data_IF_955400385921
#
_entry.id   IF_955400385921
#
_cell.length_a   1.000
_cell.length_b   1.000
_cell.length_c   1.000
_cell.angle_alpha   90.00
_cell.angle_beta   90.00
_cell.angle_gamma   90.00
#
_symmetry.space_group_name_H-M   'P 1'
#
loop_
_entity.id
_entity.type
_entity.pdbx_description
1 polymer ?
#
# COMPACT_ATOMS: atom_id res chain seq x y z
N UNK A 1 -6.02 -8.15 33.05
CA UNK A 1 -5.70 -6.56 32.98
C UNK A 1 -5.63 -5.91 34.23
N UNK A 2 -3.91 -5.53 34.77
CA UNK A 2 -4.12 -4.73 36.04
C UNK A 2 -3.90 -3.26 35.35
N UNK A 3 -4.67 -2.21 36.32
CA UNK A 3 -3.64 -0.50 36.17
C UNK A 3 -2.52 -0.77 35.58
N UNK A 4 -2.52 -0.04 34.43
CA UNK A 4 -0.90 0.26 33.65
C UNK A 4 -1.27 1.33 32.69
N UNK A 5 -0.01 0.79 31.81
CA UNK A 5 -0.53 1.93 30.15
C UNK A 5 -1.44 1.55 29.50
N UNK A 6 -2.30 0.78 29.72
CA UNK A 6 -3.39 0.95 28.75
C UNK A 6 -5.38 1.00 29.57
N UNK A 7 -4.87 0.90 30.89
CA UNK A 7 -6.38 1.09 31.68
C UNK A 7 -5.86 1.48 33.18
N UNK A 8 -6.56 2.26 33.59
CA UNK A 8 -7.03 2.58 35.38
C UNK A 8 -7.53 2.40 35.93
N UNK A 9 -7.87 2.09 37.13
CA UNK A 9 -8.59 2.34 38.17
C UNK A 9 -10.44 2.48 38.08
N UNK A 10 -10.39 3.79 37.00
CA UNK A 10 -11.87 4.72 36.54
C UNK A 10 -11.62 3.91 35.11
N UNK A 11 -11.16 3.21 34.09
CA UNK A 11 -11.47 2.72 33.12
C UNK A 11 -12.63 1.40 33.27
N UNK A 12 -13.70 1.85 32.51
CA UNK A 12 -15.00 0.95 32.46
C UNK A 12 -14.19 -0.32 31.73
N UNK A 13 -14.51 -1.29 31.84
CA UNK A 13 -13.79 -2.85 30.96
C UNK A 13 -15.27 -3.66 31.01
N UNK A 14 -15.75 -3.62 29.94
CA UNK A 14 -16.79 -4.69 29.91
C UNK A 14 -16.18 -6.08 29.07
N UNK A 15 -16.39 -6.51 29.93
CA UNK A 15 -16.33 -8.36 29.43
C UNK A 15 -14.26 -8.63 29.71
N UNK A 16 -13.75 -8.07 31.13
CA UNK A 16 -12.99 -8.17 31.62
C UNK A 16 -12.26 -9.68 31.12
N UNK A 17 -11.00 -9.94 30.37
CA UNK A 17 -10.31 -10.85 30.06
C UNK A 17 -9.59 -11.42 31.34
N UNK A 18 -9.78 -12.63 31.61
CA UNK A 18 -9.18 -13.81 32.20
C UNK A 18 -7.66 -14.22 31.64
N UNK A 19 -7.49 -13.73 30.33
CA UNK A 19 -6.32 -13.85 29.62
C UNK A 19 -5.10 -13.25 29.72
N UNK A 20 -3.68 -14.26 29.96
CA UNK A 20 -2.76 -13.02 30.08
C UNK A 20 -2.37 -12.44 29.29
N UNK A 21 -3.12 -12.45 28.30
CA UNK A 21 -2.71 -11.79 26.86
C UNK A 21 -4.25 -11.20 26.14
N UNK A 22 -3.59 -9.82 25.65
CA UNK A 22 -5.09 -9.63 24.91
C UNK A 22 -4.44 -8.86 23.98
N UNK A 23 -5.36 -8.57 22.65
CA UNK A 23 -5.21 -7.49 21.38
C UNK A 23 -5.92 -6.47 21.58
N UNK A 24 -5.56 -5.30 21.31
CA UNK A 24 -5.64 -3.93 21.18
C UNK A 24 -4.97 -3.24 20.32
N UNK A 25 -6.03 -2.57 19.69
CA UNK A 25 -5.29 -1.87 18.33
C UNK A 25 -4.71 -0.59 18.51
N UNK A 26 -3.86 -0.06 17.85
CA UNK A 26 -2.84 1.36 18.15
C UNK A 26 -3.88 2.57 17.73
N UNK A 27 -3.98 2.19 16.20
CA UNK A 27 -4.43 3.20 15.42
C UNK A 27 -6.15 2.63 14.97
N UNK A 28 -7.13 3.44 14.82
CA UNK A 28 -7.93 3.29 13.27
C UNK A 28 -8.32 4.21 12.66
N UNK A 29 -8.57 4.23 10.97
CA UNK A 29 -8.08 4.28 9.88
C UNK A 29 -9.18 4.05 9.10
N UNK A 30 -10.09 5.16 7.90
CA UNK A 30 -10.63 5.03 7.02
C UNK A 30 -9.68 5.87 6.31
N UNK A 31 -9.57 4.74 4.73
CA UNK A 31 -9.25 5.31 3.92
C UNK A 31 -9.78 5.46 2.24
N UNK A 32 -9.85 6.50 1.80
CA UNK A 32 -10.68 6.62 0.53
C UNK A 32 -9.12 6.54 -0.68
N UNK A 33 -9.38 5.85 -1.76
CA UNK A 33 -8.31 5.45 -2.70
C UNK A 33 -8.64 5.34 -4.12
N UNK A 34 -8.73 6.46 -5.03
CA UNK A 34 -8.36 6.12 -6.31
C UNK A 34 -7.97 6.06 -7.02
N UNK A 35 -7.75 4.31 -7.51
CA UNK A 35 -6.50 3.70 -8.18
C UNK A 35 -6.59 3.94 -9.78
N UNK A 36 -5.38 4.36 -10.48
CA UNK A 36 -5.40 3.96 -11.91
C UNK A 36 -4.22 3.02 -12.33
N UNK A 37 -5.10 2.48 -13.65
CA UNK A 37 -3.38 1.63 -13.91
C UNK A 37 -4.00 2.01 -15.23
N UNK A 38 -2.94 1.96 -15.93
CA UNK A 38 -3.03 1.60 -18.06
C UNK A 38 -1.74 0.68 -18.08
N UNK A 39 -2.11 -0.28 -19.04
CA UNK A 39 -1.40 -1.36 -19.33
C UNK A 39 -1.04 -1.73 -20.78
N UNK A 40 0.04 -0.91 -21.23
CA UNK A 40 0.36 -1.42 -22.94
C UNK A 40 1.08 -2.73 -22.62
N UNK A 41 0.69 -3.78 -23.52
CA UNK A 41 1.86 -4.98 -24.24
C UNK A 41 1.62 -5.25 -25.40
N UNK A 42 2.45 -5.48 -26.14
CA UNK A 42 2.72 -6.29 -27.34
C UNK A 42 3.73 -7.42 -27.28
N UNK A 43 3.50 -8.35 -28.31
CA UNK A 43 4.48 -9.48 -28.20
C UNK A 43 4.69 -9.72 -29.71
N UNK A 44 5.50 -9.74 -29.84
CA UNK A 44 5.76 -10.61 -31.53
C UNK A 44 6.78 -11.95 -31.55
N UNK A 45 6.22 -12.86 -32.66
CA UNK A 45 6.90 -14.43 -32.61
C UNK A 45 6.90 -14.10 -33.89
N UNK A 46 8.50 -14.50 -34.86
CA UNK A 46 8.32 -15.15 -35.67
C UNK A 46 9.21 -16.19 -36.18
N UNK A 47 8.79 -17.28 -36.68
CA UNK A 47 9.68 -18.70 -37.08
C UNK A 47 10.16 -18.53 -38.69
N UNK A 48 10.90 -18.69 -39.30
CA UNK A 48 11.79 -19.33 -40.36
C UNK A 48 12.02 -20.95 -39.96
N UNK A 49 12.16 -21.42 -40.92
CA UNK A 49 12.27 -22.59 -41.44
C UNK A 49 13.39 -22.91 -42.90
N UNK A 50 14.84 -22.73 -42.81
CA UNK A 50 15.18 -22.38 -43.88
C UNK A 50 15.59 -24.00 -44.80
N UNK A 51 15.73 -24.94 -44.12
CA UNK A 51 15.77 -26.18 -44.22
C UNK A 51 14.36 -27.21 -43.48
N UNK A 52 14.40 -28.37 -43.72
CA UNK A 52 13.31 -29.31 -43.37
C UNK A 52 13.46 -29.79 -41.87
N UNK A 53 15.29 -29.85 -41.82
CA UNK A 53 15.85 -29.77 -40.60
C UNK A 53 16.22 -28.93 -39.37
N UNK A 54 16.42 -27.59 -40.19
CA UNK A 54 16.80 -26.59 -38.82
C UNK A 54 15.98 -25.37 -39.00
N UNK A 55 15.25 -25.27 -38.00
CA UNK A 55 14.36 -23.90 -37.50
C UNK A 55 14.76 -23.13 -36.60
N UNK A 56 14.48 -21.89 -36.87
CA UNK A 56 14.30 -20.94 -35.98
C UNK A 56 13.52 -20.22 -35.75
N UNK A 57 13.16 -19.93 -34.07
CA UNK A 57 12.12 -18.78 -33.90
C UNK A 57 12.51 -17.80 -32.78
N UNK A 58 12.23 -16.57 -33.26
CA UNK A 58 12.62 -15.38 -32.49
C UNK A 58 11.04 -15.16 -31.71
N UNK A 59 11.30 -14.25 -30.53
CA UNK A 59 10.31 -13.88 -29.79
C UNK A 59 10.88 -12.43 -29.29
N UNK A 60 9.81 -11.26 -29.33
CA UNK A 60 9.63 -10.10 -28.57
C UNK A 60 8.66 -10.13 -27.55
N UNK A 61 8.74 -9.41 -26.33
CA UNK A 61 7.63 -8.94 -25.55
C UNK A 61 7.83 -8.09 -24.77
N UNK A 62 7.16 -6.99 -25.05
CA UNK A 62 6.96 -5.18 -24.40
C UNK A 62 5.73 -5.32 -23.54
N UNK A 63 5.69 -5.09 -22.19
CA UNK A 63 4.99 -4.64 -21.44
C UNK A 63 4.88 -3.38 -20.64
N UNK A 64 4.37 -2.66 -20.66
CA UNK A 64 4.30 -1.66 -19.68
C UNK A 64 3.21 -1.22 -18.95
N UNK A 65 2.86 -1.16 -17.49
CA UNK A 65 2.49 -0.89 -16.11
C UNK A 65 2.69 -0.07 -15.79
N UNK A 66 1.63 1.56 -15.77
CA UNK A 66 1.18 2.71 -15.12
C UNK A 66 0.49 2.37 -14.23
N UNK A 67 0.74 2.55 -12.29
CA UNK A 67 -0.12 2.98 -11.63
C UNK A 67 0.06 4.20 -10.90
N UNK A 68 -1.39 4.76 -10.52
CA UNK A 68 -1.08 5.67 -10.43
C UNK A 68 -2.24 5.61 -8.59
N UNK A 69 -2.38 6.04 -7.33
CA UNK A 69 -3.03 5.86 -6.63
C UNK A 69 -3.22 7.27 -5.89
N UNK A 70 -4.30 7.62 -5.58
CA UNK A 70 -5.03 8.93 -5.16
C UNK A 70 -5.26 9.09 -3.67
N UNK A 71 -4.82 8.69 -2.34
CA UNK A 71 -5.54 8.08 -1.21
C UNK A 71 -5.56 9.49 -0.37
N UNK A 72 -6.64 9.19 0.92
CA UNK A 72 -7.15 10.46 1.39
C UNK A 72 -7.05 9.05 2.90
N UNK A 73 -6.62 9.27 3.91
CA UNK A 73 -7.25 8.56 5.27
C UNK A 73 -7.40 9.96 6.12
N UNK A 74 -8.17 9.43 6.85
CA UNK A 74 -9.01 10.05 8.53
C UNK A 74 -7.65 8.81 9.20
N UNK A 75 -6.99 9.57 10.03
CA UNK A 75 -6.51 8.32 11.27
C UNK A 75 -6.76 8.85 12.67
N UNK A 76 -7.19 8.22 13.37
CA UNK A 76 -7.36 8.13 15.20
C UNK A 76 -6.47 6.90 15.91
N UNK A 77 -5.11 7.60 15.84
CA UNK A 77 -4.48 7.05 16.92
C UNK A 77 -4.90 7.21 18.48
N UNK A 78 -4.85 6.19 19.44
CA UNK A 78 -5.34 6.11 20.19
C UNK A 78 -4.21 6.33 21.58
N UNK A 79 -4.46 7.72 22.04
CA UNK A 79 -4.21 7.34 23.34
C UNK A 79 -4.35 6.64 24.43
N UNK A 80 -3.89 6.22 25.84
CA UNK A 80 -4.01 5.95 26.90
C UNK A 80 -3.35 6.33 27.85
N UNK A 81 -4.23 5.66 29.15
CA UNK A 81 -4.99 4.59 29.23
C UNK A 81 -6.00 5.26 28.82
N UNK A 82 -7.52 4.11 28.41
CA UNK A 82 -8.81 4.36 27.94
C UNK A 82 -9.62 4.74 28.77
N UNK A 83 -10.89 5.69 28.54
CA UNK A 83 -11.84 5.59 29.64
C UNK A 83 -12.85 4.26 29.35
N UNK A 84 -13.36 4.03 28.34
CA UNK A 84 -13.91 2.64 27.77
C UNK A 84 -13.39 1.46 26.76
N UNK A 85 -13.69 0.27 27.22
CA UNK A 85 -12.79 -0.68 26.69
C UNK A 85 -13.57 -1.68 26.96
N UNK A 86 -14.37 -2.84 25.65
CA UNK A 86 -14.83 -3.79 25.33
C UNK A 86 -13.85 -4.64 25.07
N UNK A 87 -14.31 -6.07 25.98
CA UNK A 87 -13.25 -7.47 24.74
C UNK A 87 -14.39 -8.22 24.54
N UNK A 88 -13.70 -9.53 23.34
CA UNK A 88 -14.48 -9.97 23.01
C UNK A 88 -14.21 -11.14 23.81
N UNK A 89 -15.80 -12.24 24.47
CA UNK A 89 -15.94 -13.23 25.26
C UNK A 89 -15.14 -14.57 24.71
N UNK A 90 -14.89 -15.28 25.48
CA UNK A 90 -14.69 -16.83 25.05
C UNK A 90 -13.78 -16.94 23.99
N UNK A 91 -12.87 -16.31 24.19
CA UNK A 91 -11.59 -16.04 23.04
C UNK A 91 -10.59 -17.03 23.89
N UNK A 92 -9.22 -17.54 23.20
CA UNK A 92 -7.64 -17.81 24.06
C UNK A 92 -7.19 -15.97 23.93
N UNK A 93 -7.29 -15.64 23.50
CA UNK A 93 -6.91 -14.31 23.21
C UNK A 93 -7.69 -13.15 23.15
N UNK A 94 -8.40 -12.51 23.94
CA UNK A 94 -9.43 -11.71 23.75
C UNK A 94 -8.67 -10.66 22.86
N UNK A 95 -9.85 -10.09 21.59
CA UNK A 95 -9.61 -8.96 21.03
C UNK A 95 -10.50 -7.75 21.83
N UNK A 96 -9.79 -6.62 21.84
CA UNK A 96 -10.81 -5.71 21.83
C UNK A 96 -11.89 -4.65 20.93
N UNK A 97 -13.03 -4.84 21.20
CA UNK A 97 -14.43 -4.75 19.88
C UNK A 97 -14.88 -3.57 20.55
N UNK A 98 -14.58 -2.44 21.10
CA UNK A 98 -14.89 -1.17 21.62
C UNK A 98 -13.94 -0.73 22.45
N UNK A 99 -13.15 0.63 21.82
CA UNK A 99 -12.33 1.68 22.82
C UNK A 99 -12.49 2.54 22.39
N UNK A 100 -12.57 3.35 23.76
CA UNK A 100 -12.87 5.00 23.64
C UNK A 100 -12.11 5.93 24.67
N UNK A 101 -11.80 7.22 24.35
CA UNK A 101 -10.77 8.13 25.35
C UNK A 101 -11.32 9.38 24.92
N UNK A 102 -11.51 10.00 26.12
CA UNK A 102 -11.90 11.69 26.29
C UNK A 102 -10.81 12.14 26.64
N UNK A 103 -10.70 13.21 25.79
CA UNK A 103 -9.13 13.84 25.77
C UNK A 103 -9.54 15.47 26.47
N UNK A 104 -8.68 15.71 27.23
CA UNK A 104 -8.53 16.91 27.96
C UNK A 104 -7.03 17.76 27.81
N UNK A 105 -7.33 18.70 27.38
CA UNK A 105 -8.49 19.42 26.53
C UNK A 105 -8.91 18.83 25.43
N UNK A 106 -8.25 18.95 24.50
CA UNK A 106 -8.57 18.14 23.04
C UNK A 106 -7.24 17.41 22.65
N UNK A 107 -6.90 16.68 21.75
CA UNK A 107 -6.14 15.44 20.94
C UNK A 107 -6.71 16.36 19.30
N UNK A 108 -5.45 15.87 18.47
CA UNK A 108 -5.51 15.65 16.75
C UNK A 108 -6.19 13.96 16.27
N UNK A 109 -7.13 14.61 15.55
CA UNK A 109 -6.97 13.62 14.32
C UNK A 109 -6.26 13.87 13.10
N UNK A 110 -5.76 12.80 12.71
CA UNK A 110 -4.78 12.94 11.60
C UNK A 110 -5.47 12.22 10.14
N UNK A 111 -5.06 13.33 9.12
CA UNK A 111 -5.20 13.25 7.77
C UNK A 111 -4.43 13.25 7.36
N UNK A 112 -4.03 12.13 6.07
CA UNK A 112 -2.88 11.98 5.08
C UNK A 112 -3.11 12.11 4.22
N UNK A 113 -2.88 12.91 3.20
CA UNK A 113 -2.70 12.63 1.66
C UNK A 113 -1.52 12.13 0.93
N UNK A 114 -2.20 11.55 0.30
CA UNK A 114 -0.69 10.27 -0.14
C UNK A 114 -0.79 10.40 -1.90
N UNK A 115 0.14 10.55 -2.95
CA UNK A 115 0.13 10.51 -3.92
C UNK A 115 0.90 9.92 -4.13
N UNK A 116 0.85 8.34 -4.87
CA UNK A 116 1.57 6.98 -5.22
C UNK A 116 1.77 7.21 -6.71
N UNK A 117 2.57 6.88 -7.20
CA UNK A 117 2.54 6.91 -8.84
C UNK A 117 4.25 5.86 -9.06
N UNK A 118 3.59 4.54 -9.94
CA UNK A 118 4.65 4.05 -10.81
C UNK A 118 4.57 3.57 -11.97
N UNK A 119 5.96 3.73 -12.67
CA UNK A 119 5.61 3.01 -14.05
C UNK A 119 6.72 1.59 -14.38
N UNK A 120 6.67 0.69 -14.91
CA UNK A 120 7.25 -0.76 -14.87
C UNK A 120 7.38 -1.06 -16.27
N UNK A 121 8.54 -1.30 -16.67
CA UNK A 121 8.69 -1.83 -18.17
C UNK A 121 9.71 -3.02 -18.54
N UNK A 122 8.73 -3.72 -18.74
CA UNK A 122 9.27 -5.18 -19.06
C UNK A 122 9.72 -5.14 -20.68
N UNK A 123 10.73 -5.70 -21.14
CA UNK A 123 11.31 -6.04 -22.59
C UNK A 123 12.01 -8.08 -22.51
N UNK A 124 11.24 -8.40 -23.49
CA UNK A 124 12.26 -9.72 -23.67
C UNK A 124 12.64 -9.81 -24.70
N UNK A 125 13.67 -10.03 -25.33
CA UNK A 125 14.00 -11.08 -26.26
C UNK A 125 14.31 -12.69 -26.54
N UNK A 126 13.86 -13.45 -27.04
CA UNK A 126 14.28 -14.54 -27.29
C UNK A 126 14.63 -14.91 -28.92
N UNK A 127 15.89 -15.97 -29.04
CA UNK A 127 16.18 -16.46 -29.91
C UNK A 127 16.59 -17.96 -29.54
N UNK A 128 15.78 -18.90 -30.45
CA UNK A 128 15.57 -20.62 -30.83
C UNK A 128 16.16 -21.08 -31.83
N UNK A 129 17.01 -21.52 -31.76
CA UNK A 129 17.43 -22.83 -32.97
C UNK A 129 17.42 -23.96 -32.72
N UNK A 130 16.20 -24.99 -33.44
CA UNK A 130 15.86 -26.11 -33.43
C UNK A 130 16.76 -26.90 -34.75
N UNK A 131 17.73 -27.52 -34.41
CA UNK A 131 18.69 -28.70 -35.58
C UNK A 131 18.57 -30.17 -35.27
N UNK A 132 17.82 -30.70 -36.23
CA UNK A 132 17.88 -32.28 -36.50
C UNK A 132 19.06 -32.30 -37.84
N UNK A 133 20.38 -32.41 -36.82
CA UNK A 133 21.37 -32.72 -37.71
C UNK A 133 21.81 -34.07 -37.86
N UNK A 134 21.40 -34.79 -37.67
CA UNK A 134 21.42 -36.39 -37.74
C UNK A 134 19.76 -37.18 -37.76
N UNK A 135 18.99 -38.10 -38.49
CA UNK A 135 18.06 -38.56 -38.74
C UNK A 135 17.44 -39.10 -37.44
N UNK A 136 18.35 -38.98 -36.51
CA UNK A 136 17.71 -39.76 -34.78
C UNK A 136 18.43 -38.29 -34.00
N UNK A 137 19.23 -37.45 -34.15
CA UNK A 137 19.60 -36.71 -33.35
C UNK A 137 19.06 -35.05 -33.53
N UNK A 138 18.81 -34.50 -32.56
CA UNK A 138 18.20 -33.40 -32.46
C UNK A 138 18.94 -32.13 -31.35
N UNK A 139 19.37 -30.98 -31.97
CA UNK A 139 19.78 -30.26 -30.53
C UNK A 139 19.11 -28.48 -30.58
N UNK A 140 18.96 -28.78 -29.84
CA UNK A 140 17.88 -27.01 -29.20
C UNK A 140 18.90 -26.21 -28.32
N UNK A 141 19.20 -25.52 -29.10
CA UNK A 141 19.59 -24.17 -28.38
C UNK A 141 18.76 -22.42 -28.90
N UNK A 142 18.78 -22.04 -27.42
CA UNK A 142 18.35 -20.81 -26.86
C UNK A 142 18.56 -19.93 -26.25
N UNK A 143 18.66 -18.54 -26.43
CA UNK A 143 19.05 -17.83 -25.83
C UNK A 143 18.29 -16.80 -25.72
N UNK A 144 17.68 -15.91 -24.55
CA UNK A 144 16.85 -14.69 -24.10
C UNK A 144 18.16 -13.81 -22.87
N UNK A 145 17.09 -12.43 -23.07
CA UNK A 145 17.47 -11.66 -22.60
C UNK A 145 16.08 -10.77 -22.56
N UNK A 146 15.89 -10.63 -21.07
CA UNK A 146 15.18 -9.72 -20.30
C UNK A 146 15.52 -8.79 -19.47
N UNK A 147 14.78 -7.45 -19.26
CA UNK A 147 14.81 -5.85 -19.19
C UNK A 147 13.72 -5.98 -18.18
N UNK A 148 13.71 -5.37 -16.70
CA UNK A 148 12.55 -4.78 -16.00
C UNK A 148 12.90 -3.76 -15.46
N UNK A 149 12.52 -2.54 -15.93
CA UNK A 149 12.40 -1.62 -15.01
C UNK A 149 10.96 -0.72 -14.12
N UNK A 150 11.28 -0.62 -13.22
CA UNK A 150 10.67 -0.24 -12.20
C UNK A 150 11.03 1.95 -11.81
N UNK A 151 10.04 2.24 -12.03
CA UNK A 151 10.56 3.96 -11.68
C UNK A 151 9.38 4.85 -11.10
N UNK A 152 9.62 5.78 -10.32
CA UNK A 152 9.05 6.59 -10.36
C UNK A 152 8.01 7.17 -11.51
N UNK A 153 6.68 7.69 -10.90
CA UNK A 153 5.83 8.17 -12.10
C UNK A 153 4.94 9.24 -11.86
N UNK A 154 5.46 9.81 -10.62
CA UNK A 154 4.66 10.91 -10.23
C UNK A 154 5.41 12.51 -11.10
N UNK A 155 4.36 13.01 -10.99
CA UNK A 155 5.00 14.54 -11.77
C UNK A 155 6.12 15.09 -11.19
N UNK A 156 6.78 15.46 -9.92
CA UNK A 156 7.37 15.87 -8.83
C UNK A 156 8.69 14.42 -8.99
N UNK A 157 8.84 13.60 -10.49
CA UNK A 157 9.52 13.03 -9.93
C UNK A 157 9.82 11.19 -8.84
N UNK A 158 8.88 11.71 -8.02
CA UNK A 158 8.89 10.73 -7.13
C UNK A 158 7.73 9.80 -7.14
N UNK A 159 8.04 8.58 -5.86
CA UNK A 159 7.41 7.05 -6.21
C UNK A 159 6.04 7.42 -5.52
N UNK A 160 6.25 8.27 -4.48
CA UNK A 160 5.45 8.66 -3.52
C UNK A 160 5.50 10.25 -2.88
N UNK A 161 4.24 10.58 -2.79
CA UNK A 161 4.20 11.64 -1.77
C UNK A 161 3.63 11.88 -0.78
N UNK A 162 3.63 12.45 0.30
CA UNK A 162 2.43 12.12 1.56
C UNK A 162 2.75 13.69 2.67
N UNK A 163 1.70 13.81 2.73
CA UNK A 163 1.54 14.96 3.32
C UNK A 163 0.22 14.82 4.14
N UNK A 164 1.08 14.85 5.86
CA UNK A 164 -0.03 14.86 6.93
C UNK A 164 0.06 16.22 7.18
N UNK A 165 -1.61 16.29 7.48
CA UNK A 165 -2.09 16.98 8.25
C UNK A 165 -3.04 16.69 9.65
N UNK A 166 -3.17 17.84 10.58
CA UNK A 166 -3.85 17.27 11.65
C UNK A 166 -5.10 18.40 11.99
N UNK A 167 -6.09 17.86 12.70
CA UNK A 167 -6.97 18.94 13.50
C UNK A 167 -6.92 18.49 15.03
N UNK A 168 -6.76 19.37 16.04
CA UNK A 168 -6.38 19.51 17.30
C UNK A 168 -7.17 19.32 17.92
N UNK A 169 -8.36 19.29 18.00
CA UNK A 169 -9.76 19.76 18.14
C UNK A 169 -10.66 18.22 18.53
N UNK A 170 -10.21 17.27 18.67
CA UNK A 170 -10.80 16.30 19.57
C UNK A 170 -11.10 15.78 20.74
N UNK A 171 -11.99 16.49 21.39
CA UNK A 171 -12.61 15.93 22.94
C UNK A 171 -12.81 14.34 23.10
N UNK A 172 -13.04 13.43 22.16
CA UNK A 172 -13.48 12.19 23.01
C UNK A 172 -13.57 11.87 21.18
N UNK A 173 -13.52 10.42 21.45
CA UNK A 173 -13.82 9.38 20.16
C UNK A 173 -13.62 7.82 20.63
N UNK A 174 -14.04 6.93 20.15
CA UNK A 174 -14.03 5.96 20.12
C UNK A 174 -14.35 4.96 18.40
N UNK A 175 -13.97 3.58 18.63
CA UNK A 175 -14.50 2.54 17.90
C UNK A 175 -14.97 1.63 17.89
N UNK A 176 -15.46 1.12 17.20
CA UNK A 176 -16.45 -0.23 17.83
C UNK A 176 -16.24 -1.29 16.32
N UNK A 177 -15.71 -2.24 16.52
CA UNK A 177 -15.80 -3.45 15.85
C UNK A 177 -16.79 -4.27 15.70
N UNK A 178 -17.57 -4.49 16.85
CA UNK A 178 -18.85 -5.52 17.20
C UNK A 178 -19.87 -5.90 15.77
N UNK A 179 -19.80 -4.91 14.98
CA UNK A 179 -20.59 -4.95 13.80
C UNK A 179 -20.03 -6.02 12.67
N UNK A 180 -18.98 -5.92 12.86
CA UNK A 180 -18.18 -6.29 11.71
C UNK A 180 -17.41 -5.70 10.83
N UNK A 181 -17.93 -4.82 11.01
CA UNK A 181 -17.11 -3.19 10.25
C UNK A 181 -16.57 -2.20 11.38
N UNK A 182 -15.95 -1.46 11.20
CA UNK A 182 -14.79 -0.64 12.15
C UNK A 182 -16.21 0.46 11.98
N UNK A 183 -16.97 1.33 13.28
CA UNK A 183 -17.63 2.31 13.55
C UNK A 183 -17.27 3.03 14.29
N UNK A 184 -16.77 4.06 13.51
CA UNK A 184 -16.12 5.44 14.52
C UNK A 184 -16.59 6.23 14.70
N UNK A 185 -16.74 7.01 16.26
CA UNK A 185 -17.34 8.13 16.09
C UNK A 185 -16.26 9.01 17.00
N UNK A 186 -16.67 10.37 17.02
CA UNK A 186 -15.35 11.58 17.88
C UNK A 186 -16.66 12.62 18.00
N UNK A 187 -16.36 13.74 19.32
CA UNK A 187 -16.97 14.51 19.38
C UNK A 187 -15.68 15.42 19.35
N UNK A 188 -16.08 16.98 18.70
CA UNK A 188 -15.31 18.19 18.59
C UNK A 188 -15.18 18.83 19.70
N UNK A 189 -14.13 19.82 20.19
CA UNK A 189 -14.17 20.89 20.57
C UNK A 189 -13.17 21.98 20.00
N UNK A 190 -13.78 22.55 18.93
CA UNK A 190 -12.61 23.65 18.58
C UNK A 190 -12.68 24.64 18.74
N UNK A 191 -13.04 25.30 20.06
CA UNK A 191 -12.87 26.19 20.93
C UNK A 191 -11.65 26.68 21.07
N UNK A 192 -10.45 25.21 21.33
CA UNK A 192 -9.66 25.50 22.18
C UNK A 192 -8.66 25.86 21.03
N UNK A 193 -8.22 24.83 20.21
CA UNK A 193 -7.11 25.41 19.15
C UNK A 193 -7.78 24.48 17.76
N UNK A 194 -8.73 25.26 17.25
CA UNK A 194 -9.55 25.50 16.49
C UNK A 194 -10.00 27.02 15.91
N UNK A 195 -10.98 27.14 14.79
CA UNK A 195 -11.63 28.02 14.86
C UNK A 195 -12.86 28.40 15.40
N UNK A 196 -13.64 28.18 16.35
CA UNK A 196 -14.87 28.12 17.55
C UNK A 196 -16.01 27.91 16.45
N UNK A 197 -15.85 27.54 15.74
CA UNK A 197 -17.70 27.25 14.82
C UNK A 197 -17.96 26.30 14.47
N UNK A 198 -17.43 25.09 15.78
CA UNK A 198 -17.90 24.10 16.25
C UNK A 198 -18.47 22.63 15.39
N UNK A 199 -17.54 22.79 13.74
CA UNK A 199 -17.38 22.35 12.67
C UNK A 199 -16.11 21.78 12.35
N UNK A 200 -16.22 20.40 12.35
CA UNK A 200 -14.60 19.84 11.96
C UNK A 200 -14.43 20.64 10.30
N UNK A 201 -13.48 21.39 10.43
CA UNK A 201 -13.77 21.87 9.20
C UNK A 201 -11.79 22.37 8.44
N UNK A 202 -11.31 23.10 7.22
CA UNK A 202 -10.44 23.54 6.86
C UNK A 202 -9.45 24.65 7.93
N UNK A 203 -10.57 25.62 8.69
CA UNK A 203 -9.71 26.39 9.30
C UNK A 203 -9.37 25.27 10.48
N UNK A 204 -9.64 24.30 11.23
CA UNK A 204 -9.10 23.26 12.15
C UNK A 204 -7.40 22.80 11.49
N UNK A 205 -7.75 22.46 10.69
CA UNK A 205 -6.03 22.30 10.12
C UNK A 205 -5.07 22.76 9.74
N UNK A 206 -3.85 21.73 10.37
CA UNK A 206 -2.48 22.41 10.51
C UNK A 206 -2.05 21.54 9.87
N UNK A 207 -0.77 21.56 9.36
CA UNK A 207 0.32 20.74 8.49
C UNK A 207 1.01 20.20 9.70
N UNK A 208 1.62 18.91 9.13
CA UNK A 208 2.63 17.75 10.08
C UNK A 208 3.39 17.59 8.77
N UNK A 209 4.06 16.16 9.14
CA UNK A 209 5.24 15.48 8.46
C UNK A 209 5.11 15.56 6.87
N UNK A 210 5.92 16.22 6.35
CA UNK A 210 5.89 15.77 4.45
C UNK A 210 6.76 14.77 4.26
N UNK A 211 6.73 14.29 3.26
CA UNK A 211 7.10 13.05 2.74
C UNK A 211 7.27 12.84 1.15
N UNK A 212 8.29 12.46 1.11
CA UNK A 212 8.70 12.28 -0.34
C UNK A 212 9.54 10.76 -0.77
N UNK A 213 9.09 9.77 -1.75
CA UNK A 213 9.77 8.65 -1.79
C UNK A 213 10.12 8.21 -3.03
N UNK A 214 10.91 8.22 -3.56
CA UNK A 214 11.40 7.62 -4.81
C UNK A 214 12.03 6.07 -4.64
N UNK A 215 11.68 5.40 -5.47
CA UNK A 215 12.06 3.94 -5.48
C UNK A 215 12.22 3.80 -6.94
N UNK A 216 13.59 3.44 -7.53
CA UNK A 216 13.53 2.41 -8.79
C UNK A 216 14.06 0.49 -8.47
N UNK A 217 13.79 0.25 -9.03
CA UNK A 217 14.16 -0.94 -9.50
C UNK A 217 14.58 -1.47 -10.75
N UNK A 218 15.97 -1.89 -10.92
CA UNK A 218 16.08 -2.74 -12.41
C UNK A 218 16.92 -4.04 -12.24
N UNK A 219 16.10 -4.78 -13.24
CA UNK A 219 16.47 -6.39 -13.02
C UNK A 219 16.44 -6.77 -14.60
N UNK A 220 17.90 -7.30 -14.46
CA UNK A 220 18.41 -8.12 -16.15
C UNK A 220 18.27 -9.55 -15.76
N UNK A 221 17.98 -10.16 -16.50
CA UNK A 221 18.32 -11.65 -16.90
C UNK A 221 18.85 -11.82 -18.33
N UNK A 222 19.89 -12.51 -18.49
CA UNK A 222 20.21 -13.17 -19.64
C UNK A 222 20.46 -14.86 -19.05
N UNK A 223 20.36 -15.29 -20.43
CA UNK A 223 20.06 -17.12 -20.21
C UNK A 223 20.51 -17.58 -21.52
N UNK A 224 20.93 -18.60 -21.47
CA UNK A 224 20.97 -19.66 -22.66
C UNK A 224 20.16 -20.72 -21.99
N UNK A 225 20.11 -21.90 -23.40
CA UNK A 225 20.18 -23.09 -22.74
C UNK A 225 20.69 -24.11 -24.21
N UNK A 226 21.01 -25.20 -23.84
CA UNK A 226 20.99 -26.46 -24.72
C UNK A 226 20.72 -27.88 -24.65
N UNK A 227 19.82 -28.72 -25.07
CA UNK A 227 19.87 -29.80 -25.36
C UNK A 227 19.23 -30.29 -26.89
N UNK A 228 20.36 -31.93 -26.04
CA UNK A 228 20.56 -32.70 -27.33
C UNK A 228 19.37 -33.69 -26.84
N UNK A 229 18.58 -34.22 -28.05
CA UNK A 229 17.79 -35.40 -27.90
C UNK A 229 18.42 -36.48 -28.80
N UNK A 230 18.57 -37.83 -28.51
CA UNK A 230 18.95 -38.52 -29.20
C UNK A 230 18.04 -39.94 -29.27
N UNK A 231 17.16 -40.03 -30.50
CA UNK A 231 16.67 -41.66 -30.62
C UNK A 231 17.25 -42.81 -30.91
N UNK A 232 17.05 -43.53 -29.69
CA UNK A 232 17.68 -44.72 -30.09
C UNK A 232 17.23 -45.88 -30.85
N UNK A 233 15.67 -45.49 -31.17
CA UNK A 233 15.14 -46.54 -31.74
C UNK A 233 14.39 -47.47 -30.30
N UNK A 234 12.90 -48.31 -30.84
CA UNK A 234 12.47 -49.14 -30.29
C UNK A 234 11.98 -48.10 -29.05
N UNK A 235 11.04 -47.27 -29.19
CA UNK A 235 10.66 -46.65 -27.88
C UNK A 235 11.99 -46.05 -26.90
N UNK A 236 12.84 -46.21 -27.21
CA UNK A 236 14.48 -45.31 -26.31
C UNK A 236 14.95 -44.00 -26.20
N UNK A 237 14.82 -43.31 -25.79
CA UNK A 237 15.58 -42.12 -25.81
C UNK A 237 16.44 -41.55 -24.93
N UNK A 238 17.33 -40.39 -25.18
CA UNK A 238 18.25 -40.41 -24.40
C UNK A 238 18.27 -38.73 -24.62
N UNK A 239 18.28 -37.82 -23.61
CA UNK A 239 18.07 -36.65 -23.46
C UNK A 239 19.26 -35.85 -22.35
N UNK A 240 20.37 -35.06 -23.15
CA UNK A 240 21.31 -34.24 -22.47
C UNK A 240 21.01 -32.77 -22.24
N UNK A 241 21.08 -32.13 -21.40
CA UNK A 241 21.10 -30.88 -21.63
C UNK A 241 21.52 -29.52 -20.31
N UNK A 242 21.88 -28.69 -20.73
CA UNK A 242 22.22 -27.55 -19.64
C UNK A 242 21.67 -26.47 -19.75
N UNK A 243 21.76 -25.33 -18.69
CA UNK A 243 20.99 -24.10 -18.71
C UNK A 243 22.18 -23.06 -17.84
N UNK A 244 22.16 -21.72 -18.71
CA UNK A 244 23.04 -20.47 -17.69
C UNK A 244 22.27 -19.87 -17.63
N UNK A 245 22.33 -19.18 -16.41
CA UNK A 245 21.21 -17.81 -16.04
C UNK A 245 22.29 -17.38 -15.11
N UNK A 246 22.35 -15.78 -15.93
CA UNK A 246 22.70 -14.80 -15.13
C UNK A 246 21.87 -13.62 -14.85
N UNK A 247 21.71 -13.04 -13.48
CA UNK A 247 20.36 -12.31 -13.24
C UNK A 247 21.21 -11.35 -12.06
N UNK A 248 21.11 -10.31 -12.59
CA UNK A 248 21.30 -9.23 -11.62
C UNK A 248 19.89 -7.82 -11.06
N UNK A 249 19.99 -8.04 -9.94
CA UNK A 249 19.02 -6.91 -9.55
C UNK A 249 19.58 -5.67 -8.82
N UNK A 250 19.16 -4.60 -9.34
CA UNK A 250 19.48 -3.07 -8.43
C UNK A 250 18.05 -2.55 -7.93
N UNK A 251 18.17 -2.32 -6.67
CA UNK A 251 17.32 -1.40 -6.04
C UNK A 251 17.64 -0.29 -5.62
N UNK A 252 17.20 1.13 -5.70
CA UNK A 252 17.61 2.55 -4.83
C UNK A 252 16.66 3.03 -4.14
N UNK A 253 16.42 3.38 -3.12
CA UNK A 253 15.13 4.31 -2.73
C UNK A 253 15.74 5.16 -1.61
N UNK A 254 15.18 6.21 -2.25
CA UNK A 254 15.45 7.72 -1.58
C UNK A 254 13.78 8.33 -1.10
N UNK A 255 14.63 8.77 0.75
CA UNK A 255 13.23 9.51 0.87
C UNK A 255 13.38 10.24 1.73
N UNK A 256 12.64 11.50 1.33
CA UNK A 256 12.81 13.21 1.95
C UNK A 256 11.82 13.05 3.19
N UNK A 257 12.24 13.92 4.04
CA UNK A 257 11.08 14.34 4.91
C UNK A 257 11.20 16.37 5.45
N UNK A 258 10.21 16.64 5.45
CA UNK A 258 9.74 18.08 5.78
C UNK A 258 8.73 18.12 6.88
N UNK A 259 10.02 18.97 7.98
CA UNK A 259 8.96 18.99 8.93
C UNK A 259 8.57 20.63 8.74
N UNK A 260 6.96 20.27 8.68
CA UNK A 260 5.97 21.52 8.73
C UNK A 260 6.01 21.90 10.05
N UNK A 261 4.54 21.41 10.38
CA UNK A 261 3.99 21.85 12.12
C UNK A 261 4.19 20.74 12.98
N UNK A 262 5.03 20.26 12.35
CA UNK A 262 5.19 18.62 13.12
C UNK A 262 4.49 17.98 13.45
N UNK A 263 4.25 17.47 14.66
CA UNK A 263 3.44 16.15 15.16
C UNK A 263 2.61 17.18 15.82
N UNK A 264 3.11 18.40 16.27
CA UNK A 264 2.64 19.49 17.63
C UNK A 264 1.39 20.34 17.13
N UNK A 265 1.19 20.13 15.69
CA UNK A 265 0.53 20.65 14.67
C UNK A 265 0.91 22.59 14.86
N UNK A 266 1.68 23.34 14.84
CA UNK A 266 2.10 24.22 15.89
C UNK A 266 1.26 25.23 15.41
N UNK A 267 0.85 25.39 13.86
CA UNK A 267 -0.39 26.35 13.42
C UNK A 267 -1.55 26.06 12.56
N UNK A 268 -2.56 25.81 14.07
CA UNK A 268 -3.98 25.49 13.49
C UNK A 268 -4.95 26.61 12.83
N UNK A 269 -5.56 26.51 11.08
CA UNK A 269 -5.75 27.03 10.05
C UNK A 269 -4.86 27.35 9.04
N UNK A 270 -3.44 27.37 9.47
CA UNK A 270 -2.17 27.53 8.28
C UNK A 270 -3.33 27.11 6.81
N UNK A 271 -3.72 26.01 7.00
CA UNK A 271 -3.77 25.03 5.51
C UNK A 271 -5.04 26.19 4.87
N UNK A 272 -6.25 26.61 5.51
CA UNK A 272 -7.36 27.43 5.38
C UNK A 272 -6.53 28.72 4.37
N UNK A 273 -5.59 29.56 5.16
CA UNK A 273 -4.94 30.65 4.83
C UNK A 273 -4.21 30.97 3.80
N UNK A 274 -2.96 29.78 3.68
CA UNK A 274 -2.20 29.63 2.75
C UNK A 274 -2.63 28.72 1.40
N UNK A 275 -3.09 28.16 1.72
CA UNK A 275 -3.75 26.59 0.73
C UNK A 275 -5.28 26.12 0.72
N UNK A 276 -6.18 26.75 0.92
CA UNK A 276 -6.87 26.53 1.54
C UNK A 276 -7.88 25.95 -0.19
N UNK A 277 -7.69 26.42 -1.15
CA UNK A 277 -7.83 25.51 -2.52
C UNK A 277 -7.15 24.12 -3.22
N UNK A 278 -6.14 23.77 -2.06
CA UNK A 278 -5.33 22.46 -2.36
C UNK A 278 -6.10 21.30 -1.47
N UNK A 279 -6.87 22.03 -0.57
CA UNK A 279 -7.36 20.83 0.37
C UNK A 279 -9.08 21.19 0.50
N UNK A 280 -9.98 19.84 -0.43
CA UNK A 280 -11.40 19.73 -0.21
C UNK A 280 -12.19 18.89 0.83
N UNK A 281 -12.85 19.48 2.01
CA UNK A 281 -13.83 18.90 2.67
C UNK A 281 -14.49 17.69 2.18
N UNK A 282 -15.03 16.27 2.22
CA UNK A 282 -15.63 15.46 1.86
C UNK A 282 -16.11 14.50 2.93
N UNK A 283 -17.38 13.83 3.15
CA UNK A 283 -17.89 12.70 3.47
C UNK A 283 -17.10 11.77 3.39
N UNK A 284 -16.35 11.08 4.23
CA UNK A 284 -15.35 9.98 3.90
C UNK A 284 -16.28 8.65 3.98
N UNK A 285 -16.92 8.96 5.09
CA UNK A 285 -18.09 7.80 5.31
C UNK A 285 -19.29 7.42 4.56
N UNK A 286 -19.40 8.40 3.82
CA UNK A 286 -20.55 8.43 2.75
C UNK A 286 -20.04 8.16 1.44
N UNK A 287 -18.75 7.06 1.38
CA UNK A 287 -18.02 6.64 0.40
C UNK A 287 -18.19 5.11 0.30
N UNK A 288 -18.48 5.02 1.23
CA UNK A 288 -18.72 3.09 2.14
C UNK A 288 -20.50 3.12 0.99
N UNK A 289 -20.61 2.27 0.38
CA UNK A 289 -21.67 1.44 -0.43
C UNK A 289 -22.46 0.64 0.24
N UNK A 290 -21.23 -0.40 0.84
CA UNK A 290 -21.87 -1.88 1.29
C UNK A 290 -21.54 -1.77 2.64
N UNK A 291 -21.03 -1.24 3.38
CA UNK A 291 -21.02 -0.94 5.00
C UNK A 291 -21.74 0.19 5.32
N UNK A 292 -22.62 0.24 6.40
CA UNK A 292 -22.63 1.49 7.42
C UNK A 292 -22.04 1.71 8.33
N UNK A 293 -21.10 2.97 8.12
CA UNK A 293 -20.17 3.67 8.87
C UNK A 293 -20.80 4.02 10.26
N UNK A 294 -22.14 4.15 10.42
CA UNK A 294 -22.89 4.45 11.52
C UNK A 294 -22.89 6.24 11.54
N UNK A 295 -21.72 6.90 11.08
CA UNK A 295 -21.55 8.73 11.33
C UNK A 295 -22.49 9.26 11.51
N UNK A 296 -22.47 9.65 12.34
CA UNK A 296 -23.18 11.41 12.42
C UNK A 296 -22.50 12.31 12.81
N UNK A 297 -22.81 13.86 12.40
CA UNK A 297 -22.41 14.78 13.06
C UNK A 297 -20.70 15.07 12.38
N UNK A 298 -19.52 15.10 13.64
CA UNK A 298 -18.66 15.19 13.17
C UNK A 298 -17.72 13.99 12.68
N UNK A 299 -18.31 12.53 12.69
CA UNK A 299 -17.38 11.90 11.88
C UNK A 299 -18.41 11.83 10.66
N UNK A 300 -19.24 12.29 9.71
CA UNK A 300 -19.18 12.61 8.83
C UNK A 300 -17.50 12.99 7.93
#
# INVERSE_FOLDING_TARGET
LTPGAYVTAATQITNRPSSTYVLIPNDSRYQFSENRRERINGQAVAEFRPTETLTFTADALFAQNRLREQRSEQTNWFNRPFNQITFQQNSVIPNALFLQENENPVKDEGFEQQYRATKTQLQSYGLNAKWAFADNLTLNVDGYHALSKSTPDAPNGTSATLVSLGAPVIASHSVDFSSGFPVQMQTINDAIRGNANGTLDLGDLGTQIGRTNAATQNQRINGARADLGWDLGGSSRFDAGGSYTDSRMTSARVQTQQQLGDWGITDPGLVARLAGNAVKTFCLTCKFDHFNPGATGSSL
#
